data_IF_050861322998
#
_entry.id   IF_050861322998
#
_cell.length_a   1.000
_cell.length_b   1.000
_cell.length_c   1.000
_cell.angle_alpha   90.00
_cell.angle_beta   90.00
_cell.angle_gamma   90.00
#
_symmetry.space_group_name_H-M   'P 1'
#
loop_
_entity.id
_entity.type
_entity.pdbx_description
1 polymer ?
#
# COMPACT_ATOMS: atom_id res chain seq x y z
N UNK A 1 17.08 6.16 -21.87
CA UNK A 1 15.76 6.18 -21.26
C UNK A 1 15.58 4.94 -20.50
N UNK A 2 15.43 5.97 -19.52
CA UNK A 2 14.56 5.01 -18.86
C UNK A 2 12.91 4.34 -18.90
N UNK A 3 12.67 3.39 -19.57
CA UNK A 3 11.44 3.18 -19.95
C UNK A 3 10.68 2.54 -18.19
N UNK A 4 11.36 2.52 -17.43
CA UNK A 4 10.27 1.95 -16.38
C UNK A 4 10.09 2.98 -15.27
N UNK A 5 9.28 3.99 -15.47
CA UNK A 5 9.11 5.10 -14.98
C UNK A 5 8.04 4.53 -13.76
N UNK A 6 8.30 3.25 -13.06
CA UNK A 6 7.05 2.76 -12.47
C UNK A 6 6.88 3.90 -11.31
N UNK A 7 5.73 4.23 -10.62
CA UNK A 7 5.47 4.52 -9.68
C UNK A 7 5.08 3.82 -8.33
N UNK A 8 5.25 4.07 -7.05
CA UNK A 8 5.29 2.99 -5.86
C UNK A 8 4.28 4.52 -5.07
N UNK A 9 3.59 3.42 -3.96
CA UNK A 9 3.14 4.05 -3.10
C UNK A 9 2.76 3.40 -2.44
N UNK A 10 2.74 3.43 -0.48
CA UNK A 10 2.33 2.56 0.30
C UNK A 10 0.49 3.24 0.76
N UNK A 11 -0.35 2.07 0.66
CA UNK A 11 -1.30 2.23 1.04
C UNK A 11 -1.77 1.31 2.05
N UNK A 12 -3.22 1.91 2.82
CA UNK A 12 -3.69 0.79 3.96
C UNK A 12 -5.06 0.71 3.66
N UNK A 13 -5.63 -0.28 4.38
CA UNK A 13 -7.28 -0.64 4.15
C UNK A 13 -7.16 -0.35 5.68
N UNK A 14 -8.08 -0.05 6.44
CA UNK A 14 -8.83 -0.43 8.05
C UNK A 14 -9.96 -1.05 7.79
N UNK A 15 -9.95 -2.22 8.61
CA UNK A 15 -11.08 -3.02 8.62
C UNK A 15 -11.36 -2.99 9.75
N UNK A 16 -12.95 -2.51 9.96
CA UNK A 16 -13.45 -2.28 11.12
C UNK A 16 -14.80 -3.12 11.37
N UNK A 17 -15.61 -3.50 12.75
CA UNK A 17 -16.54 -4.07 13.40
C UNK A 17 -17.68 -3.37 12.57
N UNK A 18 -18.71 -4.13 11.78
CA UNK A 18 -19.89 -3.42 10.74
C UNK A 18 -20.87 -3.40 12.41
N UNK A 19 -20.93 -4.03 13.55
CA UNK A 19 -21.53 -3.67 14.76
C UNK A 19 -21.06 -2.67 15.90
N UNK A 20 -19.69 -2.46 16.35
CA UNK A 20 -19.23 -1.44 16.98
C UNK A 20 -18.78 -0.66 16.27
N UNK A 21 -18.10 -0.52 15.18
CA UNK A 21 -17.89 0.44 13.98
C UNK A 21 -16.19 0.53 14.61
N UNK A 22 -15.82 -0.10 15.63
CA UNK A 22 -14.53 -0.15 15.69
C UNK A 22 -13.38 -0.69 14.66
N UNK A 23 -12.75 -0.40 14.89
CA UNK A 23 -11.67 -0.76 14.21
C UNK A 23 -10.94 -2.19 14.67
N UNK A 24 -10.74 -3.17 13.80
CA UNK A 24 -10.63 -4.44 13.93
C UNK A 24 -8.77 -4.69 13.36
N UNK A 25 -8.51 -4.13 11.96
CA UNK A 25 -6.88 -3.90 12.01
C UNK A 25 -6.97 -3.14 10.83
N UNK A 26 -5.52 -2.81 10.51
CA UNK A 26 -4.86 -1.90 9.57
C UNK A 26 -4.28 -2.78 8.97
N UNK A 27 -4.18 -2.61 7.74
CA UNK A 27 -2.81 -3.70 6.66
C UNK A 27 -2.14 -2.17 5.64
N UNK A 28 -1.30 -2.41 5.93
CA UNK A 28 -0.59 -1.53 4.53
C UNK A 28 0.43 -2.32 3.95
N UNK A 29 0.51 -1.73 2.32
CA UNK A 29 0.47 -2.58 1.64
C UNK A 29 1.49 -1.67 0.57
N UNK A 30 2.07 -2.28 -0.55
CA UNK A 30 2.69 -1.48 -1.29
C UNK A 30 2.11 -1.54 -3.02
N UNK A 31 2.23 -0.61 -3.64
CA UNK A 31 1.33 -0.67 -4.86
C UNK A 31 1.98 0.00 -5.94
N UNK A 32 1.66 0.02 -7.05
CA UNK A 32 2.71 0.29 -8.22
C UNK A 32 1.59 0.46 -9.42
N UNK A 33 2.30 1.43 -10.05
CA UNK A 33 1.77 1.31 -11.12
C UNK A 33 2.72 2.04 -12.87
N UNK A 34 2.67 1.70 -13.84
CA UNK A 34 3.35 1.63 -15.09
C UNK A 34 3.71 3.48 -15.79
N UNK A 35 2.01 3.59 -15.55
CA UNK A 35 1.85 4.71 -16.29
C UNK A 35 0.62 5.60 -15.48
N UNK A 36 1.09 7.00 -15.34
CA UNK A 36 0.18 7.59 -14.90
C UNK A 36 -1.67 7.69 -14.76
N UNK A 37 -1.88 6.97 -16.01
CA UNK A 37 -3.26 6.75 -16.26
C UNK A 37 -3.68 5.51 -15.76
N UNK A 38 -2.80 4.63 -15.57
CA UNK A 38 -3.04 3.21 -15.14
C UNK A 38 -3.70 2.81 -13.68
N UNK A 39 -4.62 1.93 -13.56
CA UNK A 39 -4.86 1.51 -12.01
C UNK A 39 -3.55 1.64 -11.00
N UNK A 40 -3.87 1.62 -9.90
CA UNK A 40 -2.96 1.29 -9.09
C UNK A 40 -3.01 -0.36 -8.74
N UNK A 41 -1.80 -1.11 -8.89
CA UNK A 41 -1.74 -2.54 -8.48
C UNK A 41 -0.86 -3.34 -7.10
N UNK A 42 -1.62 -3.91 -6.73
CA UNK A 42 -1.22 -4.73 -5.21
C UNK A 42 0.18 -5.07 -5.66
N UNK A 43 1.41 -4.55 -4.84
CA UNK A 43 2.22 -5.88 -5.09
C UNK A 43 1.91 -7.29 -4.02
N UNK A 44 1.85 -8.47 -4.51
CA UNK A 44 2.06 -9.52 -3.62
C UNK A 44 3.21 -9.39 -3.10
N UNK A 45 2.69 -10.19 -1.66
CA UNK A 45 3.78 -10.23 -0.33
C UNK A 45 4.41 -8.58 0.70
N UNK A 46 3.82 -7.55 -0.08
CA UNK A 46 4.20 -6.60 0.54
C UNK A 46 3.12 -6.00 1.61
N UNK A 47 2.47 -6.70 2.37
CA UNK A 47 1.22 -6.95 3.16
C UNK A 47 2.12 -6.70 4.44
N UNK A 48 1.80 -5.62 5.41
CA UNK A 48 2.37 -5.55 7.10
C UNK A 48 1.51 -4.81 7.65
N UNK A 49 1.70 -4.70 8.55
CA UNK A 49 1.38 -4.14 9.77
C UNK A 49 0.82 -2.52 10.39
N UNK A 50 2.51 -2.12 9.21
CA UNK A 50 2.75 -0.62 9.88
C UNK A 50 3.26 -0.57 8.55
N UNK A 51 3.19 0.92 8.41
CA UNK A 51 3.13 1.35 7.19
C UNK A 51 5.31 1.30 7.12
N UNK A 52 6.14 1.36 8.62
CA UNK A 52 7.55 1.15 8.40
C UNK A 52 7.78 0.13 7.94
N UNK A 53 7.34 -0.46 8.24
CA UNK A 53 7.78 -2.45 7.46
C UNK A 53 7.35 -2.75 6.28
N UNK A 54 6.28 -1.66 5.54
CA UNK A 54 6.46 -1.83 4.28
C UNK A 54 7.58 -1.00 3.44
N UNK A 55 7.78 0.24 4.33
CA UNK A 55 8.84 1.11 3.18
C UNK A 55 9.95 0.12 3.52
N UNK A 56 10.63 -0.73 4.30
CA UNK A 56 11.72 -0.95 4.70
C UNK A 56 11.67 -2.30 3.96
N UNK A 57 10.47 -2.78 3.36
CA UNK A 57 10.58 -4.04 2.46
C UNK A 57 10.62 -3.46 1.28
N UNK A 58 10.10 -2.19 0.59
CA UNK A 58 10.22 -1.71 -0.34
C UNK A 58 11.53 -1.47 -0.93
N UNK A 59 12.70 -0.49 0.12
CA UNK A 59 13.75 -0.34 0.33
C UNK A 59 14.78 -1.62 -0.19
N UNK A 60 14.77 -2.46 0.75
CA UNK A 60 15.51 -4.25 1.00
C UNK A 60 14.96 -4.91 -0.28
N UNK A 61 13.33 -4.48 -0.85
CA UNK A 61 13.56 -5.94 -2.07
C UNK A 61 13.48 -5.42 -3.49
N UNK A 62 12.95 -3.92 -3.74
CA UNK A 62 13.11 -3.48 -4.80
C UNK A 62 13.47 -2.16 -4.86
N UNK A 63 14.17 -1.64 -3.56
CA UNK A 63 15.38 -0.42 -3.63
C UNK A 63 14.81 0.95 -3.92
N UNK A 64 13.54 0.89 -3.63
CA UNK A 64 12.31 2.09 -4.20
C UNK A 64 11.93 2.57 -3.08
N UNK A 65 11.75 4.38 -2.85
CA UNK A 65 11.47 5.13 -1.52
C UNK A 65 9.73 5.52 -2.32
N UNK A 66 8.78 4.52 -1.84
CA UNK A 66 7.14 4.73 -2.56
C UNK A 66 7.01 6.20 -1.51
N UNK A 67 6.05 6.40 -2.31
CA UNK A 67 4.98 7.77 -1.38
C UNK A 67 4.24 7.16 -1.29
N UNK A 68 3.60 7.74 -0.02
CA UNK A 68 2.53 7.43 0.85
C UNK A 68 0.74 8.20 0.25
N UNK A 69 0.08 7.31 0.32
CA UNK A 69 -1.33 7.26 -0.18
C UNK A 69 -1.91 7.78 1.33
N UNK A 70 -2.64 8.89 1.33
CA UNK A 70 -3.06 9.34 2.49
C UNK A 70 -4.69 8.96 2.38
N UNK A 71 -4.57 8.61 1.77
CA UNK A 71 -6.49 7.68 1.53
C UNK A 71 -6.55 6.39 1.03
N UNK A 72 -6.49 6.23 3.13
CA UNK A 72 -6.72 4.62 2.79
C UNK A 72 -8.39 4.10 1.96
N UNK A 73 -8.60 2.90 2.43
CA UNK A 73 -9.94 2.32 2.28
C UNK A 73 -10.20 1.66 3.27
N UNK A 74 -11.67 1.67 3.23
CA UNK A 74 -12.32 1.28 4.51
C UNK A 74 -13.15 0.12 4.26
N UNK A 75 -13.22 -0.82 4.98
CA UNK A 75 -13.94 -2.01 4.38
C UNK A 75 -14.80 -2.87 6.15
N UNK A 76 -15.60 -3.34 5.71
CA UNK A 76 -16.56 -3.96 7.28
C UNK A 76 -15.79 -5.13 7.36
N UNK A 77 -16.15 -5.89 8.04
CA UNK A 77 -15.82 -7.26 8.46
C UNK A 77 -17.14 -7.93 8.36
#
# INVERSE_FOLDING_TARGET
MDMSKKRYQISFTVYYSKETLRIKKEVYYLEYRDLPFFPWRKIPGSEFNTYEEVYSWAEKELGVSPDYNHYGKEETC
#
